data_IF_950766090183
#
_entry.id   IF_950766090183
#
_cell.length_a   1.000
_cell.length_b   1.000
_cell.length_c   1.000
_cell.angle_alpha   90.00
_cell.angle_beta   90.00
_cell.angle_gamma   90.00
#
_symmetry.space_group_name_H-M   'P 1'
#
loop_
_entity.id
_entity.type
_entity.pdbx_description
1 polymer ?
#
# COMPACT_ATOMS: atom_id res chain seq x y z
N UNK A 1 15.98 -11.97 26.90
CA UNK A 1 16.74 -13.26 27.45
C UNK A 1 17.45 -12.47 28.44
N UNK A 2 18.34 -11.71 27.73
CA UNK A 2 19.49 -11.29 28.48
C UNK A 2 19.00 -10.14 29.11
N UNK A 3 17.91 -9.26 28.92
CA UNK A 3 17.95 -8.33 29.90
C UNK A 3 17.38 -8.69 31.10
N UNK A 4 16.50 -10.22 31.50
CA UNK A 4 15.88 -10.68 32.00
C UNK A 4 16.70 -11.09 33.22
N UNK A 5 18.17 -11.42 32.45
CA UNK A 5 19.05 -12.00 33.48
C UNK A 5 20.10 -10.76 33.72
N UNK A 6 19.67 -9.81 33.50
CA UNK A 6 20.69 -8.80 33.71
C UNK A 6 22.27 -8.56 33.80
N UNK A 7 22.76 -9.66 32.91
CA UNK A 7 23.79 -9.89 32.61
C UNK A 7 24.60 -10.20 31.52
N UNK A 8 25.40 -8.77 31.24
CA UNK A 8 25.63 -8.76 29.75
C UNK A 8 26.88 -9.58 29.46
N UNK A 9 27.72 -10.24 30.09
CA UNK A 9 28.70 -11.67 30.05
C UNK A 9 28.11 -12.76 29.09
N UNK A 10 27.08 -13.05 29.15
CA UNK A 10 26.14 -14.06 28.65
C UNK A 10 25.65 -13.82 27.67
N UNK A 11 25.76 -12.63 26.98
CA UNK A 11 25.27 -11.96 25.59
C UNK A 11 26.29 -12.72 24.72
N UNK A 12 27.31 -13.04 24.44
CA UNK A 12 28.15 -13.78 22.95
C UNK A 12 27.68 -15.32 23.10
N UNK A 13 27.46 -16.06 24.28
CA UNK A 13 27.17 -17.10 24.79
C UNK A 13 25.79 -17.48 23.84
N UNK A 14 25.04 -16.58 24.43
CA UNK A 14 23.32 -16.61 24.20
C UNK A 14 23.07 -16.18 22.60
N UNK A 15 24.05 -15.39 22.01
CA UNK A 15 24.01 -15.31 20.57
C UNK A 15 24.53 -16.31 19.27
N UNK A 16 25.61 -17.25 20.01
CA UNK A 16 26.06 -17.97 19.56
C UNK A 16 25.11 -19.09 19.47
N UNK A 17 24.32 -19.50 20.43
CA UNK A 17 23.56 -20.40 20.71
C UNK A 17 22.78 -20.18 20.04
N UNK A 18 21.63 -18.80 20.03
CA UNK A 18 20.74 -18.57 18.76
C UNK A 18 21.36 -18.19 17.05
N UNK A 19 21.85 -18.41 17.14
CA UNK A 19 23.22 -18.18 15.67
C UNK A 19 22.88 -19.86 15.22
N UNK A 20 23.45 -20.81 15.53
CA UNK A 20 23.46 -21.93 15.19
C UNK A 20 21.88 -22.71 15.16
N UNK A 21 21.20 -22.53 16.25
CA UNK A 21 19.65 -22.62 16.33
C UNK A 21 19.39 -22.57 15.20
N UNK A 22 19.32 -20.49 14.86
CA UNK A 22 18.65 -20.67 14.09
C UNK A 22 19.33 -21.06 12.00
N UNK A 23 20.47 -20.97 12.29
CA UNK A 23 20.77 -21.48 10.87
C UNK A 23 20.62 -22.83 10.52
N UNK A 24 20.53 -24.12 11.35
CA UNK A 24 19.89 -25.49 11.35
C UNK A 24 18.44 -25.13 11.46
N UNK A 25 17.91 -24.69 12.38
CA UNK A 25 16.11 -24.46 11.76
C UNK A 25 16.09 -24.23 10.27
N UNK A 26 16.87 -22.92 10.06
CA UNK A 26 16.13 -22.13 8.53
C UNK A 26 16.53 -23.24 7.58
N UNK A 27 17.32 -24.20 7.55
CA UNK A 27 17.04 -24.96 6.83
C UNK A 27 16.37 -26.40 6.58
N UNK A 28 15.87 -26.60 7.85
CA UNK A 28 15.02 -27.68 7.89
C UNK A 28 13.37 -27.19 7.59
N UNK A 29 12.84 -25.49 8.07
CA UNK A 29 11.67 -25.48 8.09
C UNK A 29 11.78 -23.88 8.05
N UNK A 30 10.54 -23.14 7.88
CA UNK A 30 10.69 -21.59 7.84
C UNK A 30 9.82 -21.42 9.17
N UNK A 31 10.27 -19.98 9.69
CA UNK A 31 9.69 -19.55 10.88
C UNK A 31 7.82 -20.34 11.53
N UNK A 32 7.50 -20.64 12.64
CA UNK A 32 6.05 -20.96 12.60
C UNK A 32 5.30 -19.63 12.75
N UNK A 33 5.77 -18.52 12.97
CA UNK A 33 4.92 -17.54 12.26
C UNK A 33 4.61 -16.93 10.97
N UNK A 34 5.62 -17.90 10.23
CA UNK A 34 5.80 -17.36 8.89
C UNK A 34 4.87 -18.12 8.08
N UNK A 35 4.78 -19.22 8.48
CA UNK A 35 4.16 -20.21 8.28
C UNK A 35 2.83 -20.40 8.50
N UNK A 36 2.14 -19.37 10.09
CA UNK A 36 1.01 -19.30 10.36
C UNK A 36 0.53 -18.83 9.40
N UNK A 37 0.74 -17.09 9.42
CA UNK A 37 0.79 -15.67 8.00
C UNK A 37 0.57 -16.26 6.97
N UNK A 38 1.42 -17.50 6.49
CA UNK A 38 1.48 -17.95 5.03
C UNK A 38 0.03 -19.20 5.36
N UNK A 39 -0.30 -19.53 5.89
CA UNK A 39 -1.94 -20.40 6.13
C UNK A 39 -2.88 -19.34 6.03
N UNK A 40 -2.68 -18.30 7.20
CA UNK A 40 -3.40 -16.82 6.82
C UNK A 40 -4.40 -16.14 5.66
N UNK A 41 -3.29 -16.94 4.73
CA UNK A 41 -2.84 -15.90 3.49
C UNK A 41 -2.54 -14.61 3.59
N UNK A 42 -2.05 -14.04 4.47
CA UNK A 42 -1.88 -12.37 4.52
C UNK A 42 -0.75 -12.07 3.87
N UNK A 43 -0.87 -11.06 3.04
CA UNK A 43 0.23 -10.72 2.31
C UNK A 43 1.42 -10.13 3.12
N UNK A 44 2.45 -10.73 3.43
CA UNK A 44 3.66 -10.10 4.50
C UNK A 44 4.73 -9.63 3.61
N UNK A 45 5.12 -8.72 4.15
CA UNK A 45 6.14 -8.11 2.78
C UNK A 45 8.22 -9.14 3.39
N UNK A 46 8.39 -9.82 2.95
CA UNK A 46 10.06 -9.91 3.89
C UNK A 46 10.57 -8.21 3.35
N UNK A 47 11.52 -8.56 4.41
CA UNK A 47 12.70 -7.51 4.53
C UNK A 47 14.07 -7.11 3.24
N UNK A 48 14.08 -8.77 2.70
CA UNK A 48 14.57 -8.68 1.21
C UNK A 48 14.01 -9.71 0.44
N UNK A 49 14.04 -9.11 -0.66
CA UNK A 49 13.84 -9.73 -1.87
C UNK A 49 13.98 -11.01 -1.87
N UNK A 50 13.51 -12.26 -2.30
CA UNK A 50 13.77 -13.46 -2.80
C UNK A 50 14.71 -13.45 -3.51
N UNK A 51 15.61 -14.44 -3.87
CA UNK A 51 17.21 -14.11 -4.47
C UNK A 51 16.57 -14.23 -6.37
N UNK A 52 15.13 -15.13 -6.40
CA UNK A 52 14.15 -14.79 -8.05
C UNK A 52 13.61 -13.21 -8.25
N UNK A 53 13.38 -13.05 -7.60
CA UNK A 53 13.17 -11.32 -7.78
C UNK A 53 14.14 -10.68 -8.32
N UNK A 54 14.85 -10.60 -8.28
CA UNK A 54 16.29 -9.86 -7.88
C UNK A 54 16.46 -9.34 -9.66
N UNK A 55 15.85 -10.46 -10.93
CA UNK A 55 15.93 -10.52 -12.10
C UNK A 55 14.54 -10.17 -12.72
N UNK A 56 13.63 -9.92 -11.70
CA UNK A 56 12.16 -9.37 -11.85
C UNK A 56 12.31 -7.93 -12.02
N UNK A 57 11.49 -8.00 -13.20
CA UNK A 57 11.11 -6.08 -13.60
C UNK A 57 9.82 -5.59 -13.01
N UNK A 58 10.02 -4.28 -12.52
CA UNK A 58 8.41 -3.33 -11.93
C UNK A 58 7.68 -3.97 -13.17
N UNK A 59 7.84 -4.17 -14.53
CA UNK A 59 6.41 -3.96 -15.63
C UNK A 59 6.47 -5.74 -15.33
N UNK A 60 7.21 -6.14 -14.77
CA UNK A 60 6.57 -7.89 -14.64
C UNK A 60 5.33 -7.86 -13.37
N UNK A 61 5.86 -7.12 -12.56
CA UNK A 61 5.30 -7.20 -11.16
C UNK A 61 4.28 -6.55 -11.15
N UNK A 62 3.72 -5.20 -11.97
CA UNK A 62 2.45 -4.14 -12.01
C UNK A 62 1.37 -5.16 -12.79
N UNK A 63 0.38 -4.99 -12.15
CA UNK A 63 -1.03 -4.96 -12.46
C UNK A 63 -0.87 -4.42 -14.09
N UNK A 64 -1.34 -5.22 -15.22
CA UNK A 64 -1.35 -4.61 -16.62
C UNK A 64 -3.14 -4.08 -16.62
N UNK A 65 -3.61 -3.94 -15.51
CA UNK A 65 -5.01 -3.27 -16.11
C UNK A 65 -5.16 -1.83 -14.99
N UNK A 66 -4.91 -1.15 -15.82
CA UNK A 66 -5.16 0.35 -14.48
C UNK A 66 -6.01 0.94 -15.01
N UNK A 67 -6.88 1.23 -14.08
CA UNK A 67 -7.88 1.92 -14.45
C UNK A 67 -7.78 3.51 -13.91
N UNK A 68 -7.71 4.52 -14.83
CA UNK A 68 -7.08 6.31 -14.59
C UNK A 68 -8.35 6.62 -14.65
N UNK A 69 -8.44 8.00 -14.03
CA UNK A 69 -9.09 9.18 -13.93
C UNK A 69 -8.49 10.07 -14.47
N UNK A 70 -9.06 11.19 -15.50
CA UNK A 70 -8.93 12.27 -16.51
C UNK A 70 -8.94 13.53 -15.23
N UNK A 71 -8.25 14.77 -15.30
CA UNK A 71 -8.68 15.71 -14.71
C UNK A 71 -10.09 16.25 -14.38
N UNK A 72 -10.76 16.10 -15.26
CA UNK A 72 -12.27 16.28 -15.33
C UNK A 72 -13.09 14.92 -15.36
N UNK A 73 -13.70 14.38 -14.52
CA UNK A 73 -14.45 13.27 -14.87
C UNK A 73 -16.35 13.72 -14.01
N UNK A 74 -16.99 12.77 -14.82
CA UNK A 74 -18.11 12.91 -14.58
C UNK A 74 -18.70 11.99 -13.08
N UNK A 75 -19.56 12.77 -12.03
CA UNK A 75 -19.71 11.86 -11.25
C UNK A 75 -20.56 10.50 -11.62
N UNK A 76 -21.59 10.33 -12.64
CA UNK A 76 -22.24 9.48 -12.90
C UNK A 76 -20.92 8.49 -13.72
N UNK A 77 -20.43 8.88 -14.06
CA UNK A 77 -19.22 7.58 -14.53
C UNK A 77 -18.32 7.46 -13.72
N UNK A 78 -18.10 7.64 -12.75
CA UNK A 78 -16.90 7.76 -11.42
C UNK A 78 -17.66 7.18 -10.57
N UNK A 79 -19.29 7.23 -10.39
CA UNK A 79 -19.35 5.87 -9.24
C UNK A 79 -19.54 4.96 -9.88
N UNK A 80 -20.23 4.76 -11.01
CA UNK A 80 -20.45 3.13 -11.92
C UNK A 80 -18.72 2.71 -11.69
N UNK A 81 -17.64 3.48 -12.21
CA UNK A 81 -16.25 2.85 -11.89
C UNK A 81 -16.17 2.31 -10.64
N UNK A 82 -16.70 3.30 -9.43
CA UNK A 82 -16.13 2.80 -8.45
C UNK A 82 -17.46 1.43 -7.64
N UNK A 83 -18.16 1.26 -8.20
CA UNK A 83 -19.43 0.34 -8.17
C UNK A 83 -18.63 -1.16 -9.00
N UNK A 84 -17.71 -1.11 -9.68
CA UNK A 84 -17.73 -2.28 -10.79
C UNK A 84 -16.42 -2.66 -10.33
N UNK A 85 -15.41 -1.82 -9.87
CA UNK A 85 -14.13 -2.55 -9.09
C UNK A 85 -14.15 -2.12 -7.51
N UNK A 86 -12.57 -2.89 -7.25
CA UNK A 86 -12.20 -3.20 -5.57
C UNK A 86 -11.27 -2.37 -5.66
N UNK A 87 -10.63 -1.62 -6.64
CA UNK A 87 -9.35 -0.58 -6.27
C UNK A 87 -9.16 0.25 -5.15
N UNK A 88 -8.45 0.22 -4.20
CA UNK A 88 -8.25 1.08 -3.51
C UNK A 88 -7.87 2.68 -4.08
N UNK A 89 -7.45 2.40 -5.05
CA UNK A 89 -6.08 3.79 -5.15
C UNK A 89 -6.17 3.91 -6.97
N UNK A 90 -6.76 5.33 -8.21
CA UNK A 90 -6.77 5.41 -8.93
C UNK A 90 -5.81 6.69 -9.31
N UNK A 91 -4.83 6.30 -10.57
CA UNK A 91 -4.40 7.50 -10.94
C UNK A 91 -4.85 8.22 -11.57
N UNK A 92 -4.51 9.83 -11.49
CA UNK A 92 -4.85 10.68 -12.26
C UNK A 92 -4.23 10.76 -13.30
N UNK A 93 -4.84 11.15 -14.73
CA UNK A 93 -3.57 11.56 -15.96
C UNK A 93 -4.42 12.73 -16.39
N UNK A 94 -3.59 13.29 -17.47
CA UNK A 94 -3.74 14.46 -17.88
C UNK A 94 -2.98 14.23 -19.21
N UNK A 95 -3.73 15.05 -20.33
CA UNK A 95 -3.11 15.10 -21.58
C UNK A 95 -2.84 16.40 -21.68
N UNK A 96 -1.07 16.46 -22.38
CA UNK A 96 -0.36 17.78 -22.34
C UNK A 96 -0.95 17.89 -24.16
N UNK A 97 -1.03 19.20 -24.62
CA UNK A 97 -0.82 19.63 -25.64
C UNK A 97 -0.42 19.19 -26.78
N UNK A 98 0.84 18.31 -26.66
CA UNK A 98 1.24 17.31 -27.23
C UNK A 98 1.20 16.54 -27.53
N UNK A 99 -0.18 15.80 -26.92
CA UNK A 99 -0.36 14.52 -26.57
C UNK A 99 0.27 13.31 -25.58
N UNK A 100 1.22 13.72 -24.93
CA UNK A 100 1.95 13.26 -23.89
C UNK A 100 1.14 13.14 -22.50
N UNK A 101 0.58 11.73 -22.27
CA UNK A 101 0.03 11.20 -20.93
C UNK A 101 1.10 11.68 -19.96
N UNK A 102 0.89 12.22 -19.12
CA UNK A 102 1.18 12.69 -17.36
C UNK A 102 0.63 12.22 -16.97
N UNK A 103 1.30 11.70 -15.42
CA UNK A 103 0.15 11.46 -14.68
C UNK A 103 0.18 12.40 -13.25
N UNK A 104 -0.35 13.09 -12.87
CA UNK A 104 -0.32 14.16 -12.57
C UNK A 104 -0.62 14.00 -10.41
N UNK A 105 -1.09 12.62 -10.44
CA UNK A 105 -1.15 12.25 -9.31
C UNK A 105 -2.24 10.83 -8.87
N UNK A 106 -2.46 10.34 -7.70
CA UNK A 106 -3.28 9.05 -7.02
C UNK A 106 -4.17 9.65 -6.22
N UNK A 107 -5.27 9.41 -6.75
CA UNK A 107 -6.73 9.71 -5.84
C UNK A 107 -6.84 8.52 -5.28
N UNK A 108 -7.37 7.96 -3.80
CA UNK A 108 -7.85 7.04 -3.08
C UNK A 108 -9.65 7.12 -3.22
N UNK A 109 -9.94 5.29 -3.12
CA UNK A 109 -11.24 5.62 -2.74
C UNK A 109 -12.35 6.25 -2.08
N UNK A 110 -11.15 5.94 -0.73
CA UNK A 110 -11.66 6.71 0.58
C UNK A 110 -11.91 8.36 0.26
N UNK A 111 -11.05 9.09 -0.23
CA UNK A 111 -10.99 10.75 -0.55
C UNK A 111 -12.20 11.02 -1.80
N UNK A 112 -12.49 9.59 -2.32
CA UNK A 112 -13.60 10.06 -3.89
C UNK A 112 -14.90 9.68 -2.99
N UNK A 113 -14.98 9.22 -1.91
CA UNK A 113 -16.30 8.68 -1.31
C UNK A 113 -16.51 9.53 -0.24
N UNK A 114 -15.69 10.75 0.40
CA UNK A 114 -15.72 11.58 1.03
C UNK A 114 -16.11 13.01 0.33
N UNK A 115 -15.62 13.05 -0.76
CA UNK A 115 -15.82 13.81 -1.92
C UNK A 115 -17.13 13.94 -2.27
N UNK A 116 -18.11 12.95 -2.27
CA UNK A 116 -19.11 12.44 -3.39
C UNK A 116 -19.85 12.83 -2.29
N UNK A 117 -20.03 12.48 -0.57
CA UNK A 117 -20.60 12.88 0.35
C UNK A 117 -20.58 14.21 0.79
N UNK A 118 -19.66 15.07 0.82
CA UNK A 118 -19.85 16.36 1.18
C UNK A 118 -20.47 17.26 0.04
N UNK A 119 -20.31 16.54 -1.27
CA UNK A 119 -21.19 17.45 -2.66
C UNK A 119 -20.48 18.60 -2.59
N UNK A 120 -19.62 18.54 -1.93
CA UNK A 120 -18.08 20.35 -2.82
C UNK A 120 -18.52 20.19 -4.35
N UNK A 121 -19.55 21.66 -4.55
CA UNK A 121 -19.42 22.02 -5.83
C UNK A 121 -18.45 21.30 -6.84
N UNK A 122 -19.20 20.39 -7.58
CA UNK A 122 -19.20 19.95 -9.08
C UNK A 122 -19.48 20.88 -10.07
N UNK A 123 -19.26 22.54 -10.16
CA UNK A 123 -19.51 23.34 -10.97
C UNK A 123 -18.59 24.54 -10.52
N UNK A 124 -17.70 24.53 -10.51
CA UNK A 124 -16.78 25.83 -10.21
C UNK A 124 -15.48 25.32 -11.10
N UNK A 125 -15.12 26.36 -11.89
CA UNK A 125 -14.05 26.22 -12.59
C UNK A 125 -12.63 25.95 -11.63
N UNK A 126 -11.41 25.10 -12.04
CA UNK A 126 -10.07 24.92 -11.77
C UNK A 126 -10.00 25.97 -10.68
N UNK A 127 -10.04 25.43 -9.83
CA UNK A 127 -8.80 26.44 -8.48
C UNK A 127 -8.35 25.10 -7.50
N UNK A 128 -7.22 25.49 -7.96
CA UNK A 128 -6.20 24.43 -7.12
C UNK A 128 -6.77 24.59 -5.28
N UNK A 129 -7.49 24.34 -5.41
CA UNK A 129 -7.95 24.17 -3.75
C UNK A 129 -6.57 23.14 -3.21
N UNK A 130 -6.06 24.29 -2.45
CA UNK A 130 -4.66 22.78 -1.44
C UNK A 130 -5.90 22.89 -0.11
N UNK A 131 -7.15 21.58 -0.59
CA UNK A 131 -7.98 21.09 0.41
C UNK A 131 -7.01 20.57 1.84
N UNK A 132 -6.83 20.63 2.80
CA UNK A 132 -5.93 20.20 3.97
C UNK A 132 -5.99 18.86 3.92
N UNK A 133 -5.18 18.01 3.93
CA UNK A 133 -5.75 16.86 4.31
C UNK A 133 -6.08 16.08 5.80
N UNK A 134 -5.63 17.06 6.84
CA UNK A 134 -6.06 16.99 8.20
C UNK A 134 -6.78 16.65 8.59
N UNK A 135 -8.08 17.52 8.42
CA UNK A 135 -9.31 17.18 8.47
C UNK A 135 -10.25 16.02 8.23
N UNK A 136 -9.66 15.23 7.11
CA UNK A 136 -10.14 13.83 6.65
C UNK A 136 -9.84 12.35 7.29
N UNK A 137 -9.19 13.01 8.57
CA UNK A 137 -8.45 11.53 9.34
C UNK A 137 -9.39 11.53 10.55
N UNK A 138 -9.84 12.29 10.82
CA UNK A 138 -10.56 12.09 12.08
C UNK A 138 -12.18 11.76 11.63
N UNK A 139 -12.49 11.96 10.12
CA UNK A 139 -13.98 11.48 9.75
C UNK A 139 -13.73 9.90 9.56
N UNK A 140 -12.63 9.20 8.84
CA UNK A 140 -12.78 7.84 8.64
C UNK A 140 -12.64 6.83 10.26
N UNK A 141 -11.76 7.13 11.64
CA UNK A 141 -11.15 6.85 12.20
C UNK A 141 -12.73 6.66 13.15
N UNK A 142 -13.73 7.03 13.04
CA UNK A 142 -15.24 7.03 13.51
C UNK A 142 -16.07 6.13 12.92
N UNK A 143 -15.87 5.37 11.42
CA UNK A 143 -16.70 4.06 11.30
C UNK A 143 -15.93 2.73 11.44
N UNK A 144 -15.33 2.51 12.11
CA UNK A 144 -14.38 1.15 12.77
C UNK A 144 -14.81 1.12 14.01
#
# INVERSE_FOLDING_TARGET
MVEITNNLKLLPLIMLVLLISKAVGDEFNEGLYEEQSRLKNIPQLESKPKYQMRKMTAKEACGKRVISFPRVVKVADLVSILRSNIHNGFPVIDHSRNGETFVIGLLLRSHLLVLLQSKVDFHKDVKVANVPLDDYCEAVVRDF
#
